data_IF_322028831805
#
_entry.id   IF_322028831805
#
_cell.length_a   1.000
_cell.length_b   1.000
_cell.length_c   1.000
_cell.angle_alpha   90.00
_cell.angle_beta   90.00
_cell.angle_gamma   90.00
#
_symmetry.space_group_name_H-M   'P 1'
#
loop_
_entity.id
_entity.type
_entity.pdbx_description
1 polymer ?
#
# COMPACT_ATOMS: atom_id res chain seq x y z
N UNK A 1 6.09 28.42 12.37
CA UNK A 1 4.42 28.69 11.70
C UNK A 1 3.93 27.30 12.02
N UNK A 2 3.03 27.74 12.41
CA UNK A 2 1.90 26.38 12.98
C UNK A 2 0.70 26.35 11.59
N UNK A 3 1.15 25.27 10.99
CA UNK A 3 0.15 24.75 10.06
C UNK A 3 -1.26 24.62 10.57
N UNK A 4 -2.00 25.66 9.85
CA UNK A 4 -3.33 25.92 9.82
C UNK A 4 -3.95 24.25 9.68
N UNK A 5 -4.79 23.67 10.51
CA UNK A 5 -5.38 23.13 10.97
C UNK A 5 -6.18 22.64 9.45
N UNK A 6 -5.70 21.14 8.95
CA UNK A 6 -6.11 20.62 7.23
C UNK A 6 -8.01 20.75 7.63
N UNK A 7 -8.58 21.74 7.01
CA UNK A 7 -9.80 21.53 6.63
C UNK A 7 -10.57 20.63 5.97
N UNK A 8 -11.83 19.73 6.22
CA UNK A 8 -12.39 18.34 5.54
C UNK A 8 -12.73 19.01 3.73
N UNK A 9 -12.56 20.26 3.55
CA UNK A 9 -12.75 21.21 2.50
C UNK A 9 -11.44 21.27 1.83
N UNK A 10 -10.35 20.47 1.99
CA UNK A 10 -8.98 20.94 1.38
C UNK A 10 -8.60 19.86 1.34
N UNK A 11 -9.46 18.57 1.51
CA UNK A 11 -9.45 17.12 0.88
C UNK A 11 -10.31 16.65 -0.15
N UNK A 12 -9.46 16.13 -1.38
CA UNK A 12 -10.32 15.14 -2.03
C UNK A 12 -10.33 14.01 -1.97
N UNK A 13 -11.23 12.93 -1.76
CA UNK A 13 -11.04 11.87 -2.02
C UNK A 13 -10.90 11.08 -3.55
N UNK A 14 -10.34 10.17 -3.96
CA UNK A 14 -9.83 9.65 -4.90
C UNK A 14 -10.51 8.25 -4.75
N UNK A 15 -11.66 7.84 -4.95
CA UNK A 15 -12.43 6.56 -4.28
C UNK A 15 -11.95 5.65 -6.01
N UNK A 16 -10.98 4.72 -6.03
CA UNK A 16 -10.11 3.98 -7.04
C UNK A 16 -10.62 2.59 -7.18
N UNK A 17 -11.19 2.27 -8.21
CA UNK A 17 -11.75 1.12 -8.83
C UNK A 17 -13.09 0.23 -9.44
N UNK A 18 -13.34 -0.65 -9.37
CA UNK A 18 -14.44 -1.15 -9.92
C UNK A 18 -15.44 -1.21 -9.02
N UNK A 19 -16.70 -0.54 -9.49
CA UNK A 19 -18.19 -0.58 -8.48
C UNK A 19 -18.73 -1.49 -8.64
N UNK A 20 -19.02 -2.54 -9.26
CA UNK A 20 -18.98 -3.90 -9.49
C UNK A 20 -18.32 -4.62 -10.01
N UNK A 21 -17.95 -5.55 -9.99
CA UNK A 21 -16.76 -6.33 -10.87
C UNK A 21 -16.96 -6.75 -11.74
N UNK A 22 -15.68 -7.06 -12.71
CA UNK A 22 -15.73 -7.92 -14.14
C UNK A 22 -15.66 -9.16 -13.79
N UNK A 23 -16.19 -10.12 -14.70
CA UNK A 23 -17.12 -11.39 -14.53
C UNK A 23 -15.81 -12.40 -14.12
N UNK A 24 -15.35 -12.00 -13.03
CA UNK A 24 -14.07 -13.46 -12.44
C UNK A 24 -13.91 -13.30 -11.73
N UNK A 25 -14.51 -12.00 -10.28
CA UNK A 25 -14.48 -12.21 -8.75
C UNK A 25 -15.62 -11.24 -8.19
N UNK A 26 -16.00 -12.11 -7.32
CA UNK A 26 -17.39 -11.20 -6.70
C UNK A 26 -16.67 -10.34 -5.68
N UNK A 27 -17.22 -9.37 -5.37
CA UNK A 27 -17.65 -7.91 -4.71
C UNK A 27 -18.76 -8.22 -3.60
N UNK A 28 -18.32 -7.81 -2.20
CA UNK A 28 -19.22 -7.53 -1.73
C UNK A 28 -20.48 -6.48 -2.15
N UNK A 29 -21.51 -6.83 -2.10
CA UNK A 29 -22.71 -6.31 -2.85
C UNK A 29 -22.71 -4.53 -1.93
N UNK A 30 -22.74 -3.19 -2.75
CA UNK A 30 -23.18 -2.39 -2.37
C UNK A 30 -21.57 -1.80 -1.14
N UNK A 31 -20.46 -2.52 -1.57
CA UNK A 31 -19.29 -1.88 -0.75
C UNK A 31 -18.63 -0.92 -1.11
N UNK A 32 -18.99 0.05 -2.91
CA UNK A 32 -18.62 1.27 -3.29
C UNK A 32 -19.65 2.13 -2.58
N UNK A 33 -21.02 1.65 -2.37
CA UNK A 33 -22.01 2.94 -1.76
C UNK A 33 -21.55 3.48 -0.39
N UNK A 34 -20.97 1.99 0.54
CA UNK A 34 -20.28 2.25 1.55
C UNK A 34 -19.13 2.99 1.94
N UNK A 35 -18.00 2.72 0.98
CA UNK A 35 -17.15 3.91 0.93
C UNK A 35 -17.47 4.92 0.63
N UNK A 36 -18.19 5.44 -0.80
CA UNK A 36 -18.92 7.00 -0.81
C UNK A 36 -19.43 7.60 0.77
N UNK A 37 -20.33 6.72 1.39
CA UNK A 37 -21.18 7.20 2.64
C UNK A 37 -20.04 6.76 3.70
N UNK A 38 -19.36 6.35 3.72
CA UNK A 38 -18.33 6.48 4.66
C UNK A 38 -16.88 7.93 4.64
N UNK A 39 -17.02 8.09 3.39
CA UNK A 39 -16.26 9.56 3.25
C UNK A 39 -17.18 10.95 3.83
N UNK A 40 -18.46 10.56 3.46
CA UNK A 40 -19.36 11.90 3.97
C UNK A 40 -19.02 11.95 5.14
N UNK A 41 -19.73 10.73 5.84
CA UNK A 41 -19.52 10.65 7.46
C UNK A 41 -18.08 11.23 8.51
N UNK A 42 -17.35 10.86 7.71
CA UNK A 42 -15.53 10.92 8.62
C UNK A 42 -15.05 12.04 8.03
N UNK A 43 -15.73 12.64 6.60
CA UNK A 43 -14.49 14.10 6.08
C UNK A 43 -15.89 14.76 5.77
N UNK A 44 -17.01 15.30 6.73
CA UNK A 44 -17.64 16.15 5.79
C UNK A 44 -17.26 17.38 5.16
N UNK A 45 -17.52 18.05 3.60
CA UNK A 45 -17.15 18.94 3.12
C UNK A 45 -16.11 18.39 2.07
N UNK A 46 -15.34 17.26 2.29
CA UNK A 46 -14.21 16.87 1.37
C UNK A 46 -15.42 16.35 -0.04
N UNK A 47 -14.32 16.40 -1.28
CA UNK A 47 -14.78 16.10 -2.74
C UNK A 47 -14.49 15.24 -2.84
N UNK A 48 -15.77 14.12 -3.44
CA UNK A 48 -15.20 12.82 -3.98
C UNK A 48 -14.99 12.74 -5.25
N UNK A 49 -14.16 12.04 -5.88
CA UNK A 49 -13.57 11.86 -7.21
C UNK A 49 -13.88 10.47 -7.22
N UNK A 50 -15.04 9.63 -8.10
CA UNK A 50 -14.78 8.03 -8.77
C UNK A 50 -14.15 7.90 -10.02
N UNK A 51 -12.88 7.65 -9.39
CA UNK A 51 -12.12 7.16 -10.71
C UNK A 51 -12.48 5.59 -10.71
N UNK A 52 -13.32 5.52 -11.98
CA UNK A 52 -13.56 4.11 -12.55
C UNK A 52 -13.50 3.54 -14.15
N UNK A 53 -14.13 2.60 -14.23
CA UNK A 53 -14.31 2.17 -15.84
C UNK A 53 -15.77 2.16 -16.59
N UNK A 54 -15.69 2.20 -17.80
CA UNK A 54 -17.07 2.24 -18.41
C UNK A 54 -17.52 1.21 -17.88
N UNK A 55 -18.88 1.45 -18.19
CA UNK A 55 -20.58 -0.16 -18.11
C UNK A 55 -20.30 -0.41 -16.37
N UNK A 56 -19.83 0.40 -15.64
CA UNK A 56 -20.49 0.54 -14.65
C UNK A 56 -21.42 0.96 -13.79
N UNK A 57 -21.92 0.75 -12.98
CA UNK A 57 -23.88 0.97 -12.32
C UNK A 57 -23.34 1.65 -11.11
N UNK A 58 -23.78 2.95 -11.75
CA UNK A 58 -23.32 4.48 -11.17
C UNK A 58 -24.65 4.80 -10.20
N UNK A 59 -25.86 4.01 -10.26
CA UNK A 59 -26.95 4.25 -10.31
C UNK A 59 -26.69 4.89 -8.65
N UNK A 60 -27.65 5.92 -7.71
CA UNK A 60 -27.72 6.06 -6.63
C UNK A 60 -26.48 6.00 -5.62
N UNK A 61 -24.95 6.58 -6.19
CA UNK A 61 -23.52 6.34 -5.90
C UNK A 61 -23.59 7.58 -5.24
N UNK A 62 -23.20 8.32 -4.31
CA UNK A 62 -23.01 9.39 -3.93
C UNK A 62 -21.55 10.13 -4.31
N UNK A 63 -21.22 11.14 -5.41
CA UNK A 63 -19.79 11.39 -5.51
C UNK A 63 -20.02 13.20 -5.84
N UNK A 64 -18.73 13.50 -6.07
CA UNK A 64 -18.90 15.10 -6.66
C UNK A 64 -18.49 14.84 -8.10
N UNK A 65 -17.05 14.35 -8.60
CA UNK A 65 -16.72 14.29 -10.10
C UNK A 65 -16.46 12.60 -10.09
N UNK A 66 -16.93 12.42 -12.08
CA UNK A 66 -16.70 10.90 -12.45
C UNK A 66 -15.82 11.26 -13.37
N UNK A 67 -14.48 10.39 -13.08
CA UNK A 67 -13.72 10.13 -14.06
C UNK A 67 -13.37 8.57 -14.84
N UNK A 68 -14.03 8.23 -16.01
CA UNK A 68 -14.29 7.28 -16.56
C UNK A 68 -12.81 7.24 -17.36
N UNK A 69 -11.80 5.47 -17.28
CA UNK A 69 -10.79 5.68 -18.02
C UNK A 69 -10.84 4.47 -18.84
N UNK A 70 -9.83 4.28 -19.61
CA UNK A 70 -9.98 3.31 -20.74
C UNK A 70 -9.18 2.50 -19.97
N UNK A 71 -9.80 0.44 -19.77
CA UNK A 71 -9.20 -0.04 -19.05
C UNK A 71 -8.41 -0.75 -19.59
N UNK A 72 -6.54 -0.51 -18.92
CA UNK A 72 -5.52 -1.13 -20.06
C UNK A 72 -5.38 -2.88 -19.66
N UNK A 73 -6.42 -3.55 -19.10
CA UNK A 73 -6.96 -4.92 -18.88
C UNK A 73 -5.70 -5.12 -18.04
N UNK A 74 -5.41 -6.63 -17.88
CA UNK A 74 -5.01 -6.96 -16.79
C UNK A 74 -3.48 -6.99 -17.67
N UNK A 75 -2.51 -6.88 -16.55
CA UNK A 75 -1.12 -7.15 -17.26
C UNK A 75 -0.47 -8.62 -16.77
N UNK A 76 0.79 -9.00 -17.40
CA UNK A 76 1.27 -10.41 -17.46
C UNK A 76 2.48 -10.05 -16.64
N UNK A 77 2.92 -10.93 -15.44
CA UNK A 77 4.08 -10.36 -14.61
C UNK A 77 4.80 -11.48 -14.47
N UNK A 78 4.67 -13.16 -14.64
CA UNK A 78 4.55 -13.80 -14.50
C UNK A 78 4.06 -15.27 -15.25
N UNK A 79 4.30 -16.51 -15.51
CA UNK A 79 3.94 -17.58 -15.51
C UNK A 79 3.69 -18.63 -14.55
N UNK A 80 3.09 -19.53 -14.86
CA UNK A 80 2.51 -20.66 -14.03
C UNK A 80 3.44 -21.99 -14.74
N UNK A 81 3.52 -23.04 -14.01
CA UNK A 81 4.49 -24.04 -14.19
C UNK A 81 4.08 -24.93 -15.64
N UNK A 82 2.87 -24.55 -16.39
CA UNK A 82 2.89 -24.98 -17.74
C UNK A 82 2.73 -24.08 -18.70
N UNK A 83 3.26 -23.05 -18.11
CA UNK A 83 3.61 -22.12 -19.49
C UNK A 83 2.59 -21.10 -19.64
N UNK A 84 1.23 -20.91 -19.07
CA UNK A 84 -0.13 -20.19 -18.68
C UNK A 84 0.62 -19.09 -18.05
N UNK A 85 -0.21 -17.66 -18.45
CA UNK A 85 0.27 -16.44 -18.04
C UNK A 85 -0.17 -15.97 -16.73
N UNK A 86 -0.05 -15.54 -15.89
CA UNK A 86 -0.81 -15.14 -14.57
C UNK A 86 -0.75 -13.67 -14.84
N UNK A 87 -2.29 -13.61 -14.59
CA UNK A 87 -2.89 -11.79 -15.01
C UNK A 87 -2.74 -11.23 -13.80
N UNK A 88 -2.55 -9.93 -13.34
CA UNK A 88 -2.09 -9.21 -12.45
C UNK A 88 -3.11 -7.67 -12.73
N UNK A 89 -3.68 -6.85 -11.57
CA UNK A 89 -4.29 -5.71 -11.62
C UNK A 89 -3.62 -4.53 -11.58
N UNK A 90 -2.31 -4.55 -11.93
CA UNK A 90 -1.37 -3.39 -11.88
C UNK A 90 -1.51 -2.20 -12.29
N UNK A 91 -1.41 -2.33 -13.73
CA UNK A 91 -1.88 -1.45 -14.62
C UNK A 91 -3.44 -0.50 -14.50
N UNK A 92 -4.20 -1.60 -14.28
CA UNK A 92 -5.54 -0.94 -13.68
C UNK A 92 -5.36 -0.04 -12.31
N UNK A 93 -4.68 -0.50 -11.45
CA UNK A 93 -4.32 0.76 -10.23
C UNK A 93 -3.79 1.57 -10.21
N UNK A 94 -3.07 1.81 -11.25
CA UNK A 94 -2.13 3.14 -11.88
C UNK A 94 -3.33 4.18 -12.70
N UNK A 95 -3.45 3.58 -13.69
CA UNK A 95 -4.86 4.37 -14.26
C UNK A 95 -5.29 4.92 -13.92
N UNK A 96 -6.61 3.41 -13.14
CA UNK A 96 -7.11 4.85 -12.19
C UNK A 96 -7.55 5.22 -11.24
N UNK A 97 -5.98 4.99 -10.34
CA UNK A 97 -5.29 6.35 -9.29
C UNK A 97 -4.95 7.56 -9.65
N UNK A 98 -4.24 7.33 -11.17
CA UNK A 98 -3.50 8.48 -11.81
C UNK A 98 -4.41 9.40 -12.61
N UNK A 99 -5.44 8.62 -13.25
CA UNK A 99 -6.79 9.93 -13.62
C UNK A 99 -7.34 10.62 -12.44
N UNK A 100 -7.95 9.86 -11.28
CA UNK A 100 -8.43 10.44 -10.48
C UNK A 100 -7.45 11.64 -9.51
N UNK A 101 -6.20 11.69 -9.27
CA UNK A 101 -5.28 12.18 -9.14
C UNK A 101 -5.16 13.28 -9.98
N UNK A 102 -4.90 13.23 -10.86
CA UNK A 102 -5.14 14.47 -11.80
C UNK A 102 -6.40 15.70 -11.73
N UNK A 103 -7.17 14.87 -11.16
CA UNK A 103 -8.80 16.10 -10.78
C UNK A 103 -8.36 16.58 -9.69
N UNK A 104 -7.66 16.49 -9.01
CA UNK A 104 -7.80 17.01 -7.57
C UNK A 104 -7.11 17.95 -7.39
N UNK A 105 -7.82 18.90 -7.45
CA UNK A 105 -7.72 20.89 -6.69
C UNK A 105 -7.71 21.18 -5.59
N UNK A 106 -7.34 20.16 -4.56
CA UNK A 106 -7.25 20.69 -3.31
C UNK A 106 -6.19 20.11 -2.75
N UNK A 107 -5.29 20.92 -1.62
CA UNK A 107 -3.87 21.13 -1.01
C UNK A 107 -3.46 19.34 -0.77
N UNK A 108 -4.45 18.73 -0.40
CA UNK A 108 -4.24 17.10 0.20
C UNK A 108 -5.31 16.66 -0.17
N UNK A 109 -4.99 15.06 -0.46
CA UNK A 109 -5.67 13.93 -1.32
C UNK A 109 -5.84 12.79 -0.72
N UNK A 110 -6.79 11.81 -0.55
CA UNK A 110 -6.90 10.69 -0.44
C UNK A 110 -7.01 9.75 -1.63
N UNK A 111 -5.76 8.74 -1.54
CA UNK A 111 -6.26 7.87 -2.74
C UNK A 111 -6.90 6.04 -1.91
N UNK A 112 -8.26 5.77 -2.09
CA UNK A 112 -8.96 4.86 -1.38
C UNK A 112 -9.58 3.86 -2.20
N UNK A 113 -9.40 2.73 -1.92
CA UNK A 113 -9.90 1.90 -2.92
C UNK A 113 -11.44 1.43 -2.81
N UNK A 114 -12.24 1.38 -3.64
CA UNK A 114 -13.20 1.43 -3.40
C UNK A 114 -14.09 0.03 -2.89
N UNK A 115 -13.36 -0.59 -2.61
CA UNK A 115 -13.40 -1.69 -1.35
C UNK A 115 -13.21 -1.57 -0.24
N UNK A 116 -12.99 0.03 -0.30
CA UNK A 116 -12.42 -0.14 1.48
C UNK A 116 -13.21 1.19 1.78
N UNK A 117 -13.01 1.54 3.50
CA UNK A 117 -14.14 2.58 3.45
C UNK A 117 -13.99 3.18 4.75
N UNK A 118 -14.02 4.53 5.38
CA UNK A 118 -13.55 5.24 6.62
C UNK A 118 -14.67 4.35 7.39
N UNK A 119 -13.59 4.38 8.50
CA UNK A 119 -14.28 4.58 9.85
C UNK A 119 -13.77 5.64 11.12
N UNK A 120 -13.30 6.20 10.67
CA UNK A 120 -12.58 7.52 11.07
C UNK A 120 -11.56 8.46 9.93
N UNK A 121 -11.58 9.56 10.83
CA UNK A 121 -10.30 10.61 10.25
C UNK A 121 -8.78 10.98 10.83
N UNK A 122 -8.24 10.05 11.78
CA UNK A 122 -7.45 10.10 12.76
C UNK A 122 -5.83 10.43 11.40
N UNK A 123 -6.07 9.75 10.53
CA UNK A 123 -5.28 9.93 9.38
C UNK A 123 -4.49 11.56 9.38
N UNK A 124 -5.69 12.34 9.53
CA UNK A 124 -5.18 14.16 9.22
C UNK A 124 -4.06 14.48 10.17
N UNK A 125 -4.52 14.23 11.81
CA UNK A 125 -4.32 14.66 12.83
C UNK A 125 -2.69 13.99 12.79
N UNK A 126 -2.41 12.94 12.74
CA UNK A 126 -1.54 11.49 12.70
C UNK A 126 -0.46 12.14 11.69
N UNK A 127 -0.46 12.63 10.57
CA UNK A 127 0.25 13.27 9.75
C UNK A 127 1.31 14.61 9.71
N UNK A 128 0.53 15.44 11.30
CA UNK A 128 1.33 16.38 11.46
C UNK A 128 2.29 16.09 12.72
N UNK A 129 2.12 14.57 13.40
CA UNK A 129 2.52 14.10 14.47
C UNK A 129 3.91 14.00 14.79
N UNK A 130 4.70 13.79 13.42
CA UNK A 130 5.95 13.53 13.35
C UNK A 130 7.00 14.46 12.23
N UNK A 131 6.62 15.35 12.83
CA UNK A 131 7.74 16.83 12.07
C UNK A 131 8.87 16.63 11.38
N UNK A 132 9.92 15.85 11.85
CA UNK A 132 11.32 15.87 12.03
C UNK A 132 11.32 14.63 11.01
N UNK A 133 12.43 15.13 9.84
CA UNK A 133 13.04 14.41 8.96
C UNK A 133 14.60 14.10 9.10
N UNK A 134 15.07 12.68 8.19
CA UNK A 134 16.39 12.49 8.18
C UNK A 134 16.44 12.89 6.88
N UNK A 135 18.30 13.11 6.50
CA UNK A 135 18.72 13.11 5.35
C UNK A 135 19.73 11.55 5.52
N UNK A 136 19.91 10.98 4.42
CA UNK A 136 19.40 11.00 3.04
C UNK A 136 17.93 10.45 3.07
N UNK A 137 17.30 10.13 1.49
CA UNK A 137 15.58 9.37 1.71
C UNK A 137 14.96 10.03 1.78
N UNK A 138 14.88 11.92 2.06
CA UNK A 138 13.77 12.49 2.04
C UNK A 138 13.44 13.21 0.93
N UNK A 139 12.47 12.51 -0.02
CA UNK A 139 11.78 13.22 -1.06
C UNK A 139 10.70 14.09 -1.63
N UNK A 140 9.71 13.02 -0.59
CA UNK A 140 8.39 13.78 0.02
C UNK A 140 8.47 15.23 0.73
N UNK A 141 7.33 16.30 0.10
CA UNK A 141 7.04 17.66 0.96
C UNK A 141 6.65 17.04 2.50
N UNK A 142 5.57 16.03 2.76
CA UNK A 142 5.17 15.90 3.64
C UNK A 142 5.25 14.34 3.56
N UNK A 143 4.95 13.81 5.07
CA UNK A 143 5.13 11.83 5.01
C UNK A 143 3.06 11.86 4.33
N UNK A 144 3.54 10.80 4.20
CA UNK A 144 1.98 10.54 3.47
C UNK A 144 1.50 9.08 4.45
N UNK A 145 0.46 9.29 4.53
CA UNK A 145 -0.13 8.18 6.05
C UNK A 145 -0.69 7.05 4.63
N UNK A 146 0.05 5.72 5.39
CA UNK A 146 -0.22 4.66 4.62
C UNK A 146 -1.35 3.56 5.55
N UNK A 147 -1.94 2.66 4.77
CA UNK A 147 -1.83 1.19 5.84
C UNK A 147 -1.21 0.39 6.09
N UNK A 148 -0.80 -0.06 7.07
CA UNK A 148 0.36 -1.42 7.48
C UNK A 148 -0.80 -2.86 6.80
N UNK A 149 -1.75 -2.88 6.24
CA UNK A 149 -2.58 -4.27 5.68
C UNK A 149 -2.15 -4.08 4.20
N UNK A 150 -1.26 -5.36 4.47
CA UNK A 150 -0.11 -5.65 2.73
C UNK A 150 1.26 -4.94 2.82
N UNK A 151 1.01 -3.72 4.08
CA UNK A 151 2.57 -3.73 4.26
C UNK A 151 3.93 -4.39 4.90
N UNK A 152 4.24 -5.65 4.43
CA UNK A 152 4.58 -6.37 4.96
C UNK A 152 6.39 -6.61 5.64
N UNK A 153 6.55 -6.77 6.53
CA UNK A 153 7.59 -6.39 7.32
C UNK A 153 8.55 -8.02 6.83
N UNK A 154 7.34 -9.25 7.04
CA UNK A 154 7.86 -10.29 6.51
C UNK A 154 6.93 -11.19 5.79
N UNK A 155 7.97 -12.03 4.53
CA UNK A 155 7.38 -12.60 3.77
C UNK A 155 8.06 -14.15 3.58
N UNK A 156 7.02 -15.12 3.40
CA UNK A 156 8.01 -16.59 2.99
C UNK A 156 9.05 -16.82 4.16
N UNK A 157 8.37 -16.73 5.78
CA UNK A 157 9.62 -16.67 7.07
C UNK A 157 11.36 -15.36 6.68
N UNK A 158 11.18 -14.44 5.89
CA UNK A 158 11.92 -13.39 5.33
C UNK A 158 11.40 -12.48 5.85
N UNK A 159 12.86 -10.95 6.41
CA UNK A 159 12.94 -9.92 6.44
C UNK A 159 12.44 -9.71 4.71
N UNK A 160 11.10 -8.90 4.31
CA UNK A 160 11.35 -8.08 2.91
C UNK A 160 11.81 -6.53 3.15
N UNK A 161 12.18 -6.15 1.78
CA UNK A 161 12.46 -4.81 1.65
C UNK A 161 11.38 -4.10 0.82
N UNK A 162 10.66 -2.67 0.78
CA UNK A 162 9.97 -2.28 -0.31
C UNK A 162 8.56 -2.86 -0.17
N UNK A 163 8.03 -3.51 0.64
CA UNK A 163 6.50 -3.90 0.56
C UNK A 163 5.61 -2.90 1.39
N UNK A 164 5.29 -2.45 0.54
CA UNK A 164 4.24 -1.30 0.63
C UNK A 164 2.44 -1.42 0.43
N UNK A 165 1.55 -0.84 1.06
CA UNK A 165 0.36 -1.46 0.73
C UNK A 165 -0.13 -0.53 -0.27
N UNK A 166 -1.45 -1.05 -0.87
CA UNK A 166 -2.05 0.03 -2.44
C UNK A 166 -3.37 0.07 -1.35
N UNK A 167 -3.60 0.54 -0.40
CA UNK A 167 -5.36 0.47 -0.09
C UNK A 167 -5.15 1.93 0.03
N UNK A 168 -4.52 2.35 0.53
CA UNK A 168 -5.07 3.62 1.46
C UNK A 168 -3.71 4.86 1.64
N UNK A 169 -3.84 6.23 1.12
CA UNK A 169 -3.07 6.95 1.03
C UNK A 169 -3.69 8.19 1.14
N UNK A 170 -2.71 8.86 2.17
CA UNK A 170 -3.54 10.53 2.60
C UNK A 170 -2.18 11.02 2.82
N UNK A 171 -2.16 12.38 2.23
CA UNK A 171 -1.36 13.60 2.44
C UNK A 171 -1.12 14.59 1.37
N UNK A 172 -0.28 15.20 0.57
CA UNK A 172 -0.49 16.20 -0.15
C UNK A 172 -0.25 15.84 -1.39
N UNK A 173 -1.10 16.75 -2.30
CA UNK A 173 -1.72 16.17 -3.76
C UNK A 173 -0.50 16.13 -4.55
N UNK A 174 0.31 16.95 -4.24
CA UNK A 174 1.90 16.79 -5.16
C UNK A 174 2.96 15.47 -4.61
N UNK A 175 2.38 15.17 -3.40
CA UNK A 175 3.34 13.74 -3.03
C UNK A 175 2.80 12.44 -3.11
N UNK A 176 1.56 12.10 -3.66
CA UNK A 176 0.90 11.15 -4.26
C UNK A 176 0.79 11.07 -5.55
N UNK A 177 0.94 11.94 -6.48
CA UNK A 177 1.13 12.46 -7.95
C UNK A 177 2.91 11.79 -8.09
N UNK A 178 3.79 12.47 -7.02
CA UNK A 178 5.10 11.37 -7.31
C UNK A 178 5.06 10.43 -7.17
N UNK A 179 3.96 9.82 -6.14
CA UNK A 179 4.18 8.21 -6.33
C UNK A 179 3.39 7.14 -7.03
N UNK A 180 2.53 8.31 -7.62
CA UNK A 180 1.59 7.51 -8.78
C UNK A 180 1.38 7.61 -9.86
N UNK A 181 2.30 8.74 -10.05
CA UNK A 181 2.69 9.45 -11.46
C UNK A 181 3.42 8.13 -12.03
N UNK A 182 2.99 6.83 -12.33
CA UNK A 182 3.62 5.77 -13.14
C UNK A 182 3.15 5.27 -14.12
N UNK A 183 4.37 4.59 -15.13
CA UNK A 183 4.12 4.48 -16.91
C UNK A 183 4.00 3.03 -16.50
N UNK A 184 3.31 2.59 -17.42
CA UNK A 184 1.93 1.31 -17.28
C UNK A 184 3.32 0.04 -17.08
N UNK A 185 3.13 -1.12 -16.91
CA UNK A 185 3.69 -2.41 -16.92
C UNK A 185 3.56 -2.96 -18.23
N UNK A 186 4.62 -2.82 -19.26
CA UNK A 186 4.63 -3.99 -20.48
C UNK A 186 4.84 -5.11 -19.69
N UNK A 187 3.80 -5.95 -20.25
CA UNK A 187 3.54 -7.80 -20.39
C UNK A 187 4.86 -8.17 -20.39
N UNK A 188 5.41 -9.38 -19.60
CA UNK A 188 6.28 -9.97 -19.50
C UNK A 188 5.92 -11.18 -20.50
N UNK A 189 7.04 -10.97 -21.47
CA UNK A 189 7.24 -12.10 -22.81
C UNK A 189 7.42 -13.43 -22.13
N UNK A 190 6.88 -14.38 -22.80
CA UNK A 190 6.83 -15.69 -22.06
C UNK A 190 8.50 -16.07 -22.52
N UNK A 191 9.12 -15.80 -23.24
CA UNK A 191 10.64 -15.68 -23.60
C UNK A 191 11.38 -15.83 -22.42
N UNK A 192 10.94 -14.71 -21.16
CA UNK A 192 11.42 -14.63 -20.18
C UNK A 192 10.88 -14.84 -18.87
N UNK A 193 10.18 -16.00 -19.08
CA UNK A 193 9.15 -16.64 -18.09
C UNK A 193 10.32 -17.43 -16.90
N UNK A 194 11.30 -18.27 -17.24
CA UNK A 194 12.24 -19.09 -16.72
C UNK A 194 13.31 -18.04 -15.93
N UNK A 195 13.48 -16.72 -16.69
CA UNK A 195 14.57 -15.82 -15.82
C UNK A 195 14.20 -15.11 -14.69
N UNK A 196 12.87 -14.93 -14.39
CA UNK A 196 12.04 -14.36 -13.42
C UNK A 196 12.12 -15.37 -12.19
N UNK A 197 11.97 -17.05 -12.72
CA UNK A 197 11.76 -18.28 -11.21
C UNK A 197 13.47 -18.37 -11.09
N UNK A 198 14.33 -17.73 -11.66
CA UNK A 198 16.20 -18.41 -11.37
C UNK A 198 16.69 -17.44 -11.26
N UNK A 199 16.12 -16.23 -10.70
CA UNK A 199 16.99 -15.12 -10.05
C UNK A 199 17.07 -15.46 -8.70
N UNK A 200 17.89 -14.43 -8.09
CA UNK A 200 18.74 -15.08 -6.84
C UNK A 200 17.38 -14.39 -5.67
N UNK A 201 16.56 -15.54 -5.11
CA UNK A 201 15.49 -15.80 -4.30
C UNK A 201 14.42 -15.97 -4.62
N UNK A 202 14.39 -16.77 -5.71
CA UNK A 202 13.05 -18.02 -6.66
C UNK A 202 11.56 -17.00 -6.43
N UNK A 203 11.37 -15.90 -6.35
CA UNK A 203 10.06 -15.36 -6.02
C UNK A 203 10.50 -14.04 -6.69
N UNK A 204 9.05 -13.74 -7.85
CA UNK A 204 9.20 -12.80 -8.61
C UNK A 204 8.43 -11.23 -7.26
N UNK A 205 9.27 -9.65 -7.73
CA UNK A 205 8.63 -9.27 -6.93
C UNK A 205 7.04 -8.87 -6.52
N UNK A 206 6.68 -8.71 -5.44
CA UNK A 206 5.34 -8.47 -5.24
C UNK A 206 4.71 -7.56 -5.99
N UNK A 207 3.21 -7.19 -6.18
CA UNK A 207 2.50 -6.26 -6.89
C UNK A 207 2.83 -5.20 -6.35
N UNK A 208 2.76 -5.16 -4.82
CA UNK A 208 2.83 -4.00 -3.95
C UNK A 208 4.20 -3.04 -4.01
N UNK A 209 5.55 -4.57 -3.77
CA UNK A 209 6.84 -3.97 -4.14
C UNK A 209 6.92 -3.02 -5.31
N UNK A 210 6.40 -3.41 -6.44
CA UNK A 210 6.39 -2.79 -7.53
C UNK A 210 6.27 -1.52 -7.92
N UNK A 211 5.16 -1.49 -6.85
CA UNK A 211 4.62 0.61 -7.20
C UNK A 211 5.32 0.94 -6.63
N UNK A 212 5.89 0.58 -4.92
CA UNK A 212 6.86 1.67 -3.85
C UNK A 212 8.01 1.91 -5.21
N UNK A 213 8.69 0.45 -5.36
CA UNK A 213 9.90 0.56 -5.80
C UNK A 213 10.01 1.48 -7.20
N UNK A 214 9.40 1.35 -8.08
CA UNK A 214 9.09 2.91 -9.48
C UNK A 214 8.95 3.97 -8.66
N UNK A 215 7.81 4.35 -7.56
CA UNK A 215 8.06 5.49 -7.26
C UNK A 215 9.63 6.14 -6.53
N UNK A 216 9.90 4.99 -5.97
CA UNK A 216 11.57 5.51 -5.29
C UNK A 216 12.52 5.72 -7.01
N UNK A 217 12.28 5.41 -7.66
CA UNK A 217 13.53 4.95 -8.83
C UNK A 217 13.01 6.17 -9.77
N UNK A 218 12.30 6.95 -9.72
CA UNK A 218 12.09 8.27 -9.93
C UNK A 218 13.27 9.44 -8.70
N UNK A 219 13.58 8.64 -7.88
CA UNK A 219 14.40 9.87 -7.16
C UNK A 219 15.48 8.96 -6.79
N UNK A 220 15.75 7.93 -7.42
CA UNK A 220 16.64 6.59 -6.71
C UNK A 220 17.36 5.45 -7.86
N UNK A 221 17.35 5.92 -9.27
CA UNK A 221 17.74 5.39 -10.31
C UNK A 221 18.12 3.60 -9.73
N UNK A 222 19.16 3.78 -9.37
CA UNK A 222 19.91 2.73 -9.31
C UNK A 222 19.27 1.07 -7.72
N UNK A 223 18.13 2.24 -7.22
CA UNK A 223 17.38 1.73 -6.48
C UNK A 223 16.80 0.07 -6.99
N UNK A 224 17.25 -1.17 -6.91
CA UNK A 224 16.76 -2.54 -7.26
C UNK A 224 16.20 -3.59 -6.55
N UNK A 225 15.24 -4.46 -6.30
CA UNK A 225 15.55 -6.09 -5.96
C UNK A 225 15.77 -6.69 -6.67
N UNK A 226 16.90 -8.11 -6.67
CA UNK A 226 16.46 -9.41 -7.34
C UNK A 226 14.97 -9.76 -7.08
N UNK A 227 14.40 -9.83 -6.52
CA UNK A 227 13.26 -10.57 -6.26
C UNK A 227 12.48 -9.83 -4.50
N UNK A 228 11.37 -10.79 -4.38
CA UNK A 228 10.92 -10.58 -3.55
C UNK A 228 11.11 -10.98 -2.42
N UNK A 229 12.11 -11.88 -2.34
CA UNK A 229 12.95 -11.87 -0.41
C UNK A 229 14.20 -11.75 -1.09
N UNK A 230 14.69 -10.28 -2.06
CA UNK A 230 15.71 -9.66 -1.79
C UNK A 230 16.25 -8.62 -0.45
N UNK A 231 16.58 -9.53 0.50
CA UNK A 231 16.88 -9.04 2.13
C UNK A 231 18.34 -8.70 2.31
N UNK A 232 19.06 -8.43 1.23
CA UNK A 232 20.46 -7.59 1.60
C UNK A 232 20.28 -6.29 2.51
N UNK A 233 20.76 -6.33 3.65
CA UNK A 233 21.16 -5.50 4.58
C UNK A 233 20.82 -4.28 4.17
N UNK A 234 21.95 -3.71 2.70
CA UNK A 234 21.40 -2.38 2.63
C UNK A 234 20.27 -1.85 1.85
N UNK A 235 19.85 -2.97 1.21
CA UNK A 235 18.28 -2.96 0.82
C UNK A 235 17.06 -2.64 1.79
N UNK A 236 17.49 -3.73 3.14
CA UNK A 236 16.35 -3.38 4.22
C UNK A 236 16.77 -2.07 4.82
N UNK A 237 18.29 -1.65 4.99
CA UNK A 237 18.28 -0.38 5.37
C UNK A 237 17.71 0.93 4.76
N UNK A 238 17.83 0.78 3.23
CA UNK A 238 17.08 1.74 2.54
C UNK A 238 15.84 1.56 2.50
N UNK A 239 15.24 1.11 2.60
CA UNK A 239 13.72 0.63 2.40
C UNK A 239 13.23 1.23 3.91
N UNK A 240 14.07 0.85 5.55
CA UNK A 240 13.62 1.38 6.71
C UNK A 240 13.82 3.14 6.43
N UNK A 241 14.65 3.54 6.01
CA UNK A 241 14.95 5.21 5.78
C UNK A 241 13.40 5.30 4.75
N UNK A 242 13.38 5.22 3.65
CA UNK A 242 12.70 5.37 3.05
C UNK A 242 10.85 5.50 3.78
N UNK A 243 11.06 4.83 4.49
CA UNK A 243 9.93 4.34 5.22
C UNK A 243 9.47 5.63 6.15
N UNK A 244 10.77 5.89 7.15
CA UNK A 244 10.89 6.62 8.22
C UNK A 244 10.79 7.87 7.46
N UNK A 245 11.11 8.41 6.67
CA UNK A 245 11.50 9.55 6.24
C UNK A 245 9.97 10.27 5.36
N UNK A 246 9.06 9.18 4.64
CA UNK A 246 8.32 9.78 3.72
C UNK A 246 6.78 9.12 3.99
N UNK A 247 6.69 8.11 4.84
CA UNK A 247 5.42 7.58 5.24
C UNK A 247 4.98 7.55 6.49
N UNK A 248 4.03 7.26 6.91
CA UNK A 248 3.48 6.74 7.90
C UNK A 248 2.53 5.52 8.13
N UNK A 249 3.07 4.56 8.77
CA UNK A 249 2.90 3.35 8.23
C UNK A 249 1.36 2.79 9.79
N UNK A 250 0.67 3.40 9.42
CA UNK A 250 -0.77 3.10 10.30
C UNK A 250 -1.64 2.03 10.14
N UNK A 251 -1.81 1.06 11.40
CA UNK A 251 -3.21 -0.14 11.65
C UNK A 251 -4.57 0.71 11.13
N UNK A 252 -5.37 -0.36 10.46
CA UNK A 252 -6.74 0.08 10.54
C UNK A 252 -7.48 0.95 11.32
N UNK A 253 -6.84 0.48 12.81
CA UNK A 253 -7.82 0.68 13.77
C UNK A 253 -6.79 2.21 14.12
N UNK A 254 -5.88 2.70 14.26
CA UNK A 254 -4.91 4.03 14.03
C UNK A 254 -5.49 5.02 13.27
N UNK A 255 -5.83 4.71 11.51
CA UNK A 255 -5.97 5.83 10.76
C UNK A 255 -7.43 5.88 10.45
N UNK A 256 -8.43 4.76 11.02
CA UNK A 256 -9.74 4.94 10.86
C UNK A 256 -9.97 4.23 9.27
N UNK A 257 -9.57 2.93 9.17
CA UNK A 257 -9.72 2.11 7.43
C UNK A 257 -10.92 1.06 7.86
N UNK A 258 -11.36 0.83 7.28
CA UNK A 258 -12.20 -0.27 7.28
C UNK A 258 -11.86 -1.25 6.03
N UNK A 259 -12.08 -2.55 6.27
CA UNK A 259 -11.74 -3.31 5.08
C UNK A 259 -12.91 -4.27 4.27
N UNK A 260 -13.54 -4.46 3.56
CA UNK A 260 -14.35 -4.85 3.08
C UNK A 260 -14.79 -6.89 3.82
N UNK A 261 -15.29 -7.72 3.46
CA UNK A 261 -15.75 -8.90 3.84
C UNK A 261 -14.73 -10.09 3.56
N UNK A 262 -13.92 -10.00 2.32
CA UNK A 262 -13.09 -11.00 1.65
C UNK A 262 -11.44 -10.54 2.66
N UNK A 263 -11.60 -9.29 3.02
CA UNK A 263 -10.18 -9.18 4.08
C UNK A 263 -10.70 -9.57 5.75
N UNK A 264 -11.15 -10.32 5.36
CA UNK A 264 -12.18 -10.45 7.09
C UNK A 264 -12.11 -12.01 8.09
N UNK A 265 -12.30 -12.50 8.72
CA UNK A 265 -12.22 -13.65 9.24
C UNK A 265 -10.91 -14.86 9.05
N UNK A 266 -11.27 -15.29 7.50
CA UNK A 266 -10.57 -16.91 7.69
C UNK A 266 -9.14 -15.94 6.60
N UNK A 267 -9.35 -14.69 6.02
CA UNK A 267 -8.79 -14.40 5.21
C UNK A 267 -7.37 -14.43 5.81
N UNK A 268 -6.32 -14.42 4.48
CA UNK A 268 -4.53 -14.55 4.94
C UNK A 268 -4.24 -13.59 5.97
N UNK A 269 -4.62 -12.21 5.79
CA UNK A 269 -4.41 -11.10 6.77
C UNK A 269 -5.16 -10.78 7.73
N UNK A 270 -6.13 -11.41 8.10
CA UNK A 270 -7.12 -11.50 9.19
C UNK A 270 -6.70 -12.42 10.38
N UNK A 271 -5.82 -13.68 10.13
CA UNK A 271 -5.34 -14.27 11.02
C UNK A 271 -3.97 -13.90 11.36
N UNK A 272 -3.84 -14.95 12.74
CA UNK A 272 -2.47 -14.45 13.15
C UNK A 272 -1.03 -14.13 12.54
N UNK A 273 -1.03 -15.38 11.79
CA UNK A 273 -0.13 -15.33 11.22
C UNK A 273 0.19 -14.29 9.98
N UNK A 274 -0.96 -13.45 9.38
CA UNK A 274 -0.79 -12.35 8.64
C UNK A 274 -0.63 -11.30 9.16
N UNK A 275 -1.25 -11.44 10.64
CA UNK A 275 -1.04 -9.77 11.08
C UNK A 275 0.09 -9.67 11.36
N UNK A 276 0.64 -10.27 12.16
CA UNK A 276 2.24 -10.41 12.54
C UNK A 276 3.55 -10.08 11.93
N UNK A 277 3.14 -10.52 10.60
CA UNK A 277 3.86 -10.75 9.24
C UNK A 277 4.09 -8.99 8.67
N UNK A 278 3.07 -8.05 9.10
CA UNK A 278 2.68 -6.76 8.51
C UNK A 278 3.70 -5.80 9.59
N UNK A 279 4.34 -4.82 9.12
CA UNK A 279 4.58 -3.57 9.93
C UNK A 279 3.78 -3.12 11.03
N UNK A 280 3.80 -3.37 12.28
CA UNK A 280 3.04 -2.33 13.15
C UNK A 280 3.45 -0.93 13.72
N UNK A 281 2.26 -0.51 13.89
CA UNK A 281 2.68 1.59 13.95
C UNK A 281 3.77 1.55 14.83
N UNK A 282 3.87 0.90 15.89
CA UNK A 282 5.29 1.06 16.87
C UNK A 282 6.73 0.81 16.31
N UNK A 283 6.61 -0.31 15.46
CA UNK A 283 7.79 -0.68 14.88
C UNK A 283 8.20 0.75 13.55
N UNK A 284 7.36 0.92 13.12
CA UNK A 284 7.12 2.41 11.93
C UNK A 284 8.00 3.61 13.00
N UNK A 285 7.19 3.68 14.44
CA UNK A 285 8.26 4.96 15.50
C UNK A 285 9.08 4.18 16.02
N UNK A 286 9.18 2.94 15.84
CA UNK A 286 11.41 2.53 16.05
C UNK A 286 12.02 3.23 14.79
N UNK A 287 11.65 3.46 13.77
CA UNK A 287 12.13 3.79 12.47
C UNK A 287 12.34 5.49 12.22
N UNK A 288 11.08 5.87 12.75
CA UNK A 288 11.01 7.65 13.26
C UNK A 288 12.05 7.91 14.14
N UNK A 289 12.34 7.50 15.48
CA UNK A 289 12.95 7.42 16.35
C UNK A 289 14.30 7.33 16.12
N UNK A 290 15.04 6.45 15.34
CA UNK A 290 16.36 5.40 14.61
C UNK A 290 16.62 6.50 13.86
N UNK A 291 15.67 7.15 12.55
CA UNK A 291 15.95 7.71 11.53
C UNK A 291 15.76 9.60 11.69
N UNK A 292 14.76 9.73 12.11
CA UNK A 292 14.52 11.16 12.05
C UNK A 292 14.75 11.95 13.58
N UNK A 293 14.63 11.38 14.23
CA UNK A 293 14.08 11.68 15.93
C UNK A 293 14.45 10.84 17.34
N UNK A 294 15.63 10.86 17.19
CA UNK A 294 16.21 10.00 18.96
C UNK A 294 16.09 10.23 19.74
N UNK A 295 15.22 11.74 19.94
CA UNK A 295 14.76 11.70 21.18
C UNK A 295 13.10 11.25 21.28
N UNK A 296 12.86 11.12 20.40
CA UNK A 296 11.42 10.15 19.64
C UNK A 296 11.14 8.87 20.73
N UNK A 297 9.77 8.82 21.61
CA UNK A 297 9.21 7.72 22.05
C UNK A 297 8.50 7.13 21.45
N UNK A 298 8.75 6.01 20.95
CA UNK A 298 8.10 5.00 21.11
C UNK A 298 6.07 4.75 21.82
N UNK A 299 5.23 4.29 21.40
CA UNK A 299 4.01 4.41 22.34
C UNK A 299 3.84 2.45 22.29
N UNK A 300 4.31 2.05 23.12
CA UNK A 300 5.01 0.87 23.06
C UNK A 300 5.27 0.33 24.20
N UNK A 301 4.81 -1.01 25.38
CA UNK A 301 4.99 -1.54 26.20
C UNK A 301 5.68 -2.95 25.55
N UNK A 302 6.67 -3.24 26.94
CA UNK A 302 7.68 -4.51 27.08
C UNK A 302 6.85 -5.43 26.57
N UNK A 303 5.20 -5.56 26.84
CA UNK A 303 4.63 -6.95 26.84
C UNK A 303 4.27 -7.19 25.35
N UNK A 304 3.79 -5.98 24.68
CA UNK A 304 3.38 -5.94 23.39
C UNK A 304 4.53 -6.24 22.27
N UNK A 305 5.63 -5.45 22.68
CA UNK A 305 7.03 -6.17 22.34
C UNK A 305 7.45 -7.88 21.98
N UNK A 306 7.36 -8.08 23.25
CA UNK A 306 7.73 -9.76 23.55
C UNK A 306 6.38 -10.75 22.96
N UNK A 307 5.65 -9.73 23.10
CA UNK A 307 4.03 -11.13 22.69
C UNK A 307 4.03 -11.09 20.82
N UNK A 308 4.69 -9.88 20.29
CA UNK A 308 4.62 -9.79 18.74
C UNK A 308 6.21 -10.75 18.72
N UNK A 309 7.33 -10.55 19.42
CA UNK A 309 8.04 -11.23 18.85
C UNK A 309 7.81 -12.65 19.42
N UNK A 310 6.93 -13.30 20.38
CA UNK A 310 6.77 -14.29 20.16
C UNK A 310 5.86 -14.99 19.47
N UNK A 311 4.99 -14.28 18.96
CA UNK A 311 4.18 -14.60 17.53
C UNK A 311 4.76 -14.90 16.76
N UNK A 312 5.53 -14.11 16.06
CA UNK A 312 6.86 -14.12 15.35
C UNK A 312 7.72 -15.63 15.07
N UNK A 313 8.19 -15.64 16.35
CA UNK A 313 8.52 -17.24 16.60
C UNK A 313 7.84 -18.55 15.81
N UNK A 314 6.60 -18.36 16.45
CA UNK A 314 5.75 -19.05 16.29
C UNK A 314 5.50 -19.53 14.79
N UNK A 315 5.06 -18.30 14.10
CA UNK A 315 4.32 -17.97 13.21
C UNK A 315 5.02 -17.97 11.56
N UNK A 316 5.78 -17.20 12.03
CA UNK A 316 6.64 -16.38 10.89
C UNK A 316 7.96 -17.42 10.69
N UNK A 317 8.96 -17.34 11.79
CA UNK A 317 10.36 -17.82 11.54
C UNK A 317 10.42 -19.63 11.25
N UNK A 318 9.50 -20.20 11.78
CA UNK A 318 9.91 -21.63 11.29
C UNK A 318 8.90 -22.08 9.43
N UNK A 319 8.27 -20.97 8.95
CA UNK A 319 7.89 -20.89 7.58
C UNK A 319 9.56 -20.60 6.58
N UNK A 320 10.59 -19.79 7.18
CA UNK A 320 12.04 -19.72 7.22
C UNK A 320 12.22 -21.27 6.19
N UNK A 321 12.48 -22.66 7.30
CA UNK A 321 12.80 -23.79 6.60
C UNK A 321 11.87 -23.92 5.98
N UNK A 322 10.79 -24.30 5.25
CA UNK A 322 9.46 -24.41 4.03
C UNK A 322 10.32 -23.75 3.09
N UNK A 323 10.83 -22.64 3.59
CA UNK A 323 10.64 -21.80 1.89
C UNK A 323 11.94 -22.17 1.62
N UNK A 324 13.25 -22.42 2.42
CA UNK A 324 14.24 -22.88 1.89
C UNK A 324 14.71 -24.43 1.12
N UNK A 325 13.85 -24.83 1.76
CA UNK A 325 13.63 -26.25 0.99
C UNK A 325 12.55 -26.24 -0.05
N UNK A 326 11.98 -25.35 -0.64
CA UNK A 326 11.43 -24.97 -1.58
C UNK A 326 12.19 -24.66 -2.69
N UNK A 327 13.09 -23.44 -2.59
CA UNK A 327 13.99 -22.43 -2.83
C UNK A 327 14.92 -23.94 -3.48
N UNK A 328 15.52 -24.67 -2.62
CA UNK A 328 16.83 -25.58 -2.99
C UNK A 328 16.18 -26.93 -4.06
N UNK A 329 14.92 -26.96 -3.99
CA UNK A 329 14.32 -28.17 -5.14
C UNK A 329 13.79 -27.61 -6.24
N UNK A 330 13.28 -26.54 -6.81
CA UNK A 330 13.10 -25.51 -7.84
C UNK A 330 14.74 -25.01 -8.71
#
# INVERSE_FOLDING_TARGET
MSNPMTKFDDITVVVQGPVQTFQDREQEPGITEKCLSSVRAYLPGATIILSTWPDQKLDGLDYDELVISEDPGPNIRNYHKDGSPQFYNNNRQIVSTLAGLQHVKTPYAIKLRSDNFLTGNAFVAMQQQFPKRGEPFSFLRERVVVSNVFTRRYAKGFEVAFHLSDFFYYGLTEDLLKIWDLELLPDLPSSQADSIRGGPGGFPIDCTQMFWLRALNKFYPDLSLTGLLDNRPEAIEQSNQCYANNLIIGSPADIGLGLCQKFSGNARIARTKGKCAQWHFFEWQDLYRQYCDVAFQPDVTLRQRVRLFLTRLLHVYPTKLETVLKLRKG
#
